data_IF_973712620532
#
_entry.id   IF_973712620532
#
_cell.length_a   1.000
_cell.length_b   1.000
_cell.length_c   1.000
_cell.angle_alpha   90.00
_cell.angle_beta   90.00
_cell.angle_gamma   90.00
#
_symmetry.space_group_name_H-M   'P 1'
#
loop_
_entity.id
_entity.type
_entity.pdbx_description
1 polymer ?
#
# COMPACT_ATOMS: atom_id res chain seq x y z
N UNK A 1 -24.01 -15.67 30.90
CA UNK A 1 -24.32 -14.33 30.91
C UNK A 1 -23.70 -13.31 29.89
N UNK A 2 -23.87 -13.41 28.98
CA UNK A 2 -23.91 -12.20 27.47
C UNK A 2 -23.91 -10.85 28.13
N UNK A 3 -22.39 -10.83 28.07
CA UNK A 3 -21.82 -8.63 27.95
C UNK A 3 -22.19 -8.79 26.96
N UNK A 4 -23.12 -7.80 26.30
CA UNK A 4 -23.13 -6.98 25.22
C UNK A 4 -21.87 -5.86 24.90
N UNK A 5 -21.27 -6.37 23.94
CA UNK A 5 -20.46 -4.98 23.97
C UNK A 5 -21.00 -3.89 23.50
N UNK A 6 -21.35 -2.50 23.95
CA UNK A 6 -21.77 -1.36 23.27
C UNK A 6 -20.41 -1.06 22.77
N UNK A 7 -20.59 -0.97 21.55
CA UNK A 7 -19.68 -0.41 20.53
C UNK A 7 -20.00 1.28 20.80
N UNK A 8 -19.02 2.15 21.31
CA UNK A 8 -19.64 3.74 21.47
C UNK A 8 -20.37 3.93 19.85
N UNK A 9 -21.21 4.55 19.78
CA UNK A 9 -22.00 5.00 18.33
C UNK A 9 -21.28 5.98 17.74
N UNK A 10 -20.31 6.14 17.13
CA UNK A 10 -19.63 7.71 16.50
C UNK A 10 -21.07 8.00 16.19
N UNK A 11 -21.35 9.67 16.51
CA UNK A 11 -22.07 10.60 16.55
C UNK A 11 -21.74 10.70 14.86
N UNK A 12 -22.93 10.63 14.00
CA UNK A 12 -22.99 10.96 12.65
C UNK A 12 -22.78 12.78 12.87
N UNK A 13 -21.58 12.94 12.46
CA UNK A 13 -21.18 14.38 11.92
C UNK A 13 -22.42 14.66 11.01
N UNK A 14 -22.99 15.57 11.15
CA UNK A 14 -23.83 16.51 9.58
C UNK A 14 -23.16 17.15 8.76
N UNK A 15 -23.25 16.62 7.78
CA UNK A 15 -22.95 16.85 6.19
C UNK A 15 -22.45 18.30 5.97
N UNK A 16 -21.53 18.90 6.60
CA UNK A 16 -21.11 20.01 6.03
C UNK A 16 -20.02 19.87 4.72
N UNK A 17 -21.10 20.56 3.15
CA UNK A 17 -20.24 20.56 2.68
C UNK A 17 -18.87 21.20 2.12
N UNK A 18 -17.86 20.66 1.97
CA UNK A 18 -16.43 20.76 1.31
C UNK A 18 -16.35 22.54 1.20
N UNK A 19 -15.18 23.09 2.38
CA UNK A 19 -15.00 24.64 1.89
C UNK A 19 -14.31 24.60 0.47
N UNK A 20 -14.98 25.37 -0.51
CA UNK A 20 -14.20 25.59 -1.93
C UNK A 20 -12.92 26.41 -2.02
N UNK A 21 -12.97 27.09 -0.70
CA UNK A 21 -11.51 28.34 -0.39
C UNK A 21 -10.71 27.53 0.43
N UNK A 22 -9.40 27.51 0.10
CA UNK A 22 -8.71 26.83 1.26
C UNK A 22 -7.98 25.07 0.14
N UNK A 23 -8.59 24.68 0.01
CA UNK A 23 -7.59 23.36 -0.70
C UNK A 23 -6.18 23.18 -1.11
N UNK A 24 -5.66 21.82 -0.44
CA UNK A 24 -4.66 22.35 -0.95
C UNK A 24 -4.17 22.02 -2.12
N UNK A 25 -2.81 22.72 -2.75
CA UNK A 25 -2.54 22.77 -3.80
C UNK A 25 -1.81 21.23 -4.46
N UNK A 26 -2.22 20.42 -5.70
CA UNK A 26 -1.31 19.62 -6.48
C UNK A 26 0.10 19.71 -6.13
N UNK A 27 1.02 18.01 -6.11
CA UNK A 27 0.13 16.99 -5.71
C UNK A 27 -0.12 16.79 -4.32
N UNK A 28 -1.27 16.40 -4.05
CA UNK A 28 -1.56 16.13 -2.25
C UNK A 28 -1.93 14.97 -1.38
N UNK A 29 -1.51 13.77 -2.46
CA UNK A 29 -1.66 12.84 -1.95
C UNK A 29 -0.55 12.00 -1.28
N UNK A 30 0.48 11.40 -1.48
CA UNK A 30 1.54 10.94 -0.68
C UNK A 30 3.13 12.05 -1.14
N UNK A 31 2.83 12.75 -2.05
CA UNK A 31 3.64 13.97 -2.04
C UNK A 31 2.64 15.14 -2.02
N UNK A 32 3.05 15.88 -1.10
CA UNK A 32 2.06 17.58 -1.06
C UNK A 32 3.06 18.02 -1.56
N UNK A 33 2.71 19.07 -2.29
CA UNK A 33 3.09 20.50 -2.64
C UNK A 33 3.96 21.37 -1.70
N UNK A 34 3.75 21.09 -0.18
CA UNK A 34 4.75 21.27 0.41
C UNK A 34 6.15 20.41 0.75
N UNK A 35 6.07 19.20 0.76
CA UNK A 35 7.48 18.28 0.31
C UNK A 35 7.75 18.48 -0.68
N UNK A 36 7.14 18.75 -1.98
CA UNK A 36 7.82 19.03 -3.02
C UNK A 36 9.23 19.91 -2.75
N UNK A 37 8.30 20.97 -2.53
CA UNK A 37 9.26 22.45 -1.94
C UNK A 37 10.19 22.20 -1.43
N UNK A 38 10.31 21.44 0.00
CA UNK A 38 11.05 21.18 0.68
C UNK A 38 12.10 20.39 0.24
N UNK A 39 11.99 19.04 -0.16
CA UNK A 39 12.63 17.74 -1.04
C UNK A 39 13.61 19.12 -2.13
N UNK A 40 13.26 19.61 -2.94
CA UNK A 40 14.10 20.39 -3.78
C UNK A 40 14.76 20.79 -3.52
N UNK A 41 14.69 21.62 -2.27
CA UNK A 41 15.58 22.41 -1.62
C UNK A 41 16.75 21.71 -1.10
N UNK A 42 16.68 20.60 -0.36
CA UNK A 42 17.24 20.18 0.21
C UNK A 42 18.01 18.47 0.38
N UNK A 43 17.45 18.07 -1.12
CA UNK A 43 17.45 16.76 -1.26
C UNK A 43 19.18 16.20 -1.84
N UNK A 44 20.17 17.52 -2.40
CA UNK A 44 21.13 17.05 -2.58
C UNK A 44 22.11 17.00 -1.55
N UNK A 45 21.71 17.22 -0.15
CA UNK A 45 22.41 17.06 1.21
C UNK A 45 22.09 15.52 1.82
N UNK A 46 21.39 14.82 1.07
CA UNK A 46 21.14 13.16 1.06
C UNK A 46 21.74 12.59 -0.30
N UNK A 47 22.85 12.03 -0.41
CA UNK A 47 23.44 10.88 -1.24
C UNK A 47 22.23 9.68 -1.07
N UNK A 48 21.69 9.18 0.01
CA UNK A 48 20.60 7.82 -0.42
C UNK A 48 19.21 8.00 -1.20
N UNK A 49 19.05 9.63 -1.09
CA UNK A 49 17.82 10.27 -1.52
C UNK A 49 17.88 10.29 -2.99
N UNK A 50 19.49 10.99 -3.06
CA UNK A 50 19.25 11.72 -4.71
C UNK A 50 19.97 10.04 -5.53
N UNK A 51 20.28 8.88 -4.51
CA UNK A 51 20.35 7.68 -5.37
C UNK A 51 19.38 6.81 -5.60
N UNK A 52 18.48 7.01 -4.97
CA UNK A 52 16.74 6.27 -5.35
C UNK A 52 16.07 7.33 -6.60
N UNK A 53 16.33 8.49 -6.24
CA UNK A 53 15.76 9.26 -7.22
C UNK A 53 16.19 9.23 -8.45
N UNK A 54 17.48 8.99 -8.56
CA UNK A 54 18.74 8.81 -10.31
C UNK A 54 17.89 7.41 -10.43
N UNK A 55 17.96 6.25 -9.63
CA UNK A 55 17.42 5.23 -10.02
C UNK A 55 16.60 4.86 -10.33
N UNK A 56 15.11 5.98 -10.19
CA UNK A 56 13.85 6.33 -10.89
C UNK A 56 13.91 6.89 -12.19
N UNK A 57 14.59 7.71 -11.94
CA UNK A 57 15.12 8.19 -13.38
C UNK A 57 15.58 7.66 -14.36
N UNK A 58 16.13 6.49 -14.50
CA UNK A 58 17.12 5.69 -14.95
C UNK A 58 16.15 4.88 -15.64
N UNK A 59 15.00 4.31 -14.25
CA UNK A 59 14.05 3.05 -15.20
C UNK A 59 12.82 3.83 -16.14
N UNK A 60 12.78 5.34 -15.73
CA UNK A 60 11.58 5.81 -16.59
C UNK A 60 11.89 6.36 -17.82
N UNK A 61 13.43 6.67 -17.84
CA UNK A 61 14.03 7.03 -19.18
C UNK A 61 14.11 5.90 -19.93
N UNK A 62 14.53 4.72 -19.30
CA UNK A 62 14.42 3.62 -20.04
C UNK A 62 13.14 3.16 -20.35
N UNK A 63 12.40 3.32 -19.90
CA UNK A 63 10.84 2.52 -20.27
C UNK A 63 10.14 3.35 -21.39
N UNK A 64 10.53 4.79 -21.11
CA UNK A 64 9.60 5.99 -22.12
C UNK A 64 10.99 6.22 -23.64
N UNK A 65 12.15 4.67 -23.51
CA UNK A 65 13.40 5.39 -24.73
C UNK A 65 12.35 4.73 -25.78
N UNK A 66 11.23 3.91 -26.02
CA UNK A 66 10.16 3.91 -26.82
C UNK A 66 8.89 4.23 -26.51
N UNK A 67 7.93 4.70 -27.82
CA UNK A 67 6.73 5.07 -27.82
C UNK A 67 5.75 4.02 -26.66
N UNK A 68 5.04 4.15 -25.02
CA UNK A 68 4.20 3.62 -24.56
C UNK A 68 3.63 2.59 -24.76
N UNK A 69 3.72 1.60 -24.52
CA UNK A 69 3.05 0.48 -25.16
C UNK A 69 1.87 -0.22 -24.08
N UNK A 70 0.42 0.22 -24.66
CA UNK A 70 -1.11 0.01 -24.20
C UNK A 70 -1.20 -1.20 -24.50
N UNK A 71 -1.49 -2.05 -24.16
CA UNK A 71 -1.96 -3.28 -25.31
C UNK A 71 -3.40 -3.67 -24.39
N UNK A 72 -4.23 -4.08 -25.29
CA UNK A 72 -5.45 -4.86 -25.20
C UNK A 72 -5.53 -6.03 -24.10
N UNK A 73 -6.26 -6.04 -23.02
CA UNK A 73 -6.12 -7.12 -21.25
C UNK A 73 -6.62 -8.19 -22.33
N UNK A 74 -5.77 -9.57 -22.41
CA UNK A 74 -5.57 -10.32 -23.03
C UNK A 74 -5.27 -11.73 -22.19
N UNK A 75 -3.99 -11.34 -21.30
CA UNK A 75 -3.31 -12.36 -20.46
C UNK A 75 -4.05 -12.29 -19.09
N UNK A 76 -3.55 -13.83 -18.54
CA UNK A 76 -4.02 -13.66 -16.81
C UNK A 76 -2.38 -13.16 -16.12
N UNK A 77 -2.50 -13.64 -14.68
CA UNK A 77 -1.52 -12.95 -14.05
C UNK A 77 -0.13 -13.30 -14.28
N UNK A 78 0.73 -13.02 -14.89
CA UNK A 78 2.30 -12.86 -15.20
C UNK A 78 2.04 -13.09 -16.72
N UNK A 79 1.12 -13.28 -17.23
CA UNK A 79 1.37 -13.13 -18.95
C UNK A 79 1.74 -11.20 -19.01
N UNK A 80 1.66 -11.20 -20.44
CA UNK A 80 2.41 -10.08 -21.46
C UNK A 80 1.65 -8.88 -20.95
N UNK A 81 0.31 -8.88 -21.46
CA UNK A 81 -0.46 -7.71 -20.96
C UNK A 81 -1.08 -7.21 -19.27
N UNK A 82 -0.73 -8.26 -18.80
CA UNK A 82 -0.81 -7.81 -17.45
C UNK A 82 0.29 -7.22 -17.03
N UNK A 83 1.39 -8.03 -17.42
CA UNK A 83 2.32 -7.57 -16.64
C UNK A 83 3.32 -6.19 -17.43
N UNK A 84 2.82 -5.56 -18.71
CA UNK A 84 2.56 -4.65 -19.08
C UNK A 84 1.70 -3.34 -18.36
N UNK A 85 0.32 -3.55 -18.25
CA UNK A 85 -0.51 -2.66 -17.32
C UNK A 85 0.05 -2.56 -15.90
N UNK A 86 1.13 -3.49 -15.30
CA UNK A 86 1.24 -3.54 -14.31
C UNK A 86 2.77 -2.05 -14.49
N UNK A 87 3.74 -2.57 -15.23
CA UNK A 87 4.50 -1.20 -15.42
C UNK A 87 4.25 -0.09 -15.92
N UNK A 88 2.90 0.14 -16.70
CA UNK A 88 2.37 1.57 -16.52
C UNK A 88 1.87 2.04 -15.70
N UNK A 89 1.00 1.31 -15.19
CA UNK A 89 0.89 1.82 -13.37
C UNK A 89 1.91 2.71 -12.76
N UNK A 90 3.42 1.81 -12.76
CA UNK A 90 4.95 2.54 -12.07
C UNK A 90 5.09 3.28 -12.47
N UNK A 91 5.20 3.11 -14.31
CA UNK A 91 6.00 4.58 -14.88
C UNK A 91 5.24 5.66 -14.69
N UNK A 92 3.43 5.75 -14.94
CA UNK A 92 2.70 6.68 -14.42
C UNK A 92 2.98 7.45 -13.30
N UNK A 93 3.21 6.64 -12.23
CA UNK A 93 3.68 7.31 -10.84
C UNK A 93 5.10 7.68 -11.13
N UNK A 94 5.80 6.69 -10.99
CA UNK A 94 7.06 7.63 -10.95
C UNK A 94 7.67 8.93 -12.16
N UNK A 95 7.08 8.89 -12.80
CA UNK A 95 7.07 9.85 -14.28
C UNK A 95 6.80 11.38 -13.01
N UNK A 96 5.50 10.98 -12.71
CA UNK A 96 5.02 11.95 -11.77
C UNK A 96 6.17 13.20 -10.82
N UNK A 97 6.43 11.22 -10.01
CA UNK A 97 7.18 12.00 -8.81
C UNK A 97 8.65 12.62 -9.67
N UNK A 98 8.83 12.17 -10.07
CA UNK A 98 10.41 12.94 -11.23
C UNK A 98 10.14 13.87 -11.69
N UNK A 99 8.83 14.44 -12.32
CA UNK A 99 8.24 15.66 -12.27
C UNK A 99 8.38 16.80 -11.59
N UNK A 100 7.95 16.45 -10.42
CA UNK A 100 7.81 17.46 -9.11
C UNK A 100 8.95 17.20 -8.66
N UNK A 101 10.10 16.67 -8.50
CA UNK A 101 11.51 16.65 -7.79
C UNK A 101 12.25 17.07 -8.93
N UNK A 102 12.55 17.30 -10.42
CA UNK A 102 13.11 17.78 -11.33
C UNK A 102 12.57 18.94 -12.02
N UNK A 103 11.57 19.08 -12.00
CA UNK A 103 11.09 20.46 -12.57
C UNK A 103 10.95 19.71 -14.02
N UNK A 104 11.82 18.53 -14.52
CA UNK A 104 12.04 18.31 -16.19
C UNK A 104 10.29 18.03 -16.89
N UNK A 105 9.91 18.96 -17.27
CA UNK A 105 8.48 18.77 -17.88
C UNK A 105 8.59 17.61 -18.92
N UNK A 106 9.11 17.01 -19.43
CA UNK A 106 9.63 15.43 -20.37
C UNK A 106 8.97 14.49 -19.06
N UNK A 107 9.36 14.48 -18.18
CA UNK A 107 8.71 13.27 -17.48
C UNK A 107 7.02 13.31 -17.09
N UNK A 108 6.24 15.26 -17.35
CA UNK A 108 4.92 15.12 -16.94
C UNK A 108 4.26 14.85 -18.35
N UNK A 109 5.29 14.71 -19.50
CA UNK A 109 4.70 14.41 -20.57
C UNK A 109 4.31 12.95 -21.06
N UNK A 110 5.50 12.00 -20.24
CA UNK A 110 5.47 10.65 -20.38
C UNK A 110 3.73 10.29 -19.53
N UNK A 111 4.07 10.79 -18.00
CA UNK A 111 3.05 10.01 -17.60
C UNK A 111 1.29 10.77 -18.32
N UNK A 112 1.39 11.95 -18.98
CA UNK A 112 0.45 12.67 -19.88
C UNK A 112 0.25 11.63 -20.71
N UNK A 113 1.06 10.73 -21.63
CA UNK A 113 0.80 10.35 -22.49
C UNK A 113 0.48 9.01 -22.54
N UNK A 114 0.59 7.82 -21.55
CA UNK A 114 -0.26 7.13 -20.94
C UNK A 114 -1.66 7.24 -20.66
N UNK A 115 -1.77 8.02 -19.60
CA UNK A 115 -2.86 8.35 -18.60
C UNK A 115 -3.73 8.50 -20.02
N UNK A 116 -3.71 9.38 -21.33
CA UNK A 116 -4.46 9.87 -22.69
C UNK A 116 -4.74 8.35 -23.29
N UNK A 117 -3.49 7.57 -23.27
CA UNK A 117 -3.63 6.39 -24.16
C UNK A 117 -4.62 5.69 -23.44
N UNK A 118 -4.39 5.28 -22.08
CA UNK A 118 -5.86 4.58 -21.11
C UNK A 118 -7.57 5.44 -21.30
N UNK A 119 -7.17 6.96 -21.46
CA UNK A 119 -8.41 7.19 -21.67
C UNK A 119 -9.18 6.92 -22.96
N UNK A 120 -8.40 6.79 -23.99
CA UNK A 120 -8.90 5.90 -25.20
C UNK A 120 -9.46 4.56 -25.34
N UNK A 121 -8.70 3.91 -24.77
CA UNK A 121 -9.02 2.17 -24.74
C UNK A 121 -10.03 2.06 -23.24
N UNK A 122 -9.54 3.08 -22.09
CA UNK A 122 -10.83 1.67 -20.99
C UNK A 122 -12.44 2.19 -21.24
N UNK A 123 -12.89 2.33 -21.82
CA UNK A 123 -14.37 3.23 -22.09
C UNK A 123 -14.95 2.06 -22.95
N UNK A 124 -13.55 1.70 -23.96
CA UNK A 124 -14.31 0.09 -24.76
C UNK A 124 -14.50 -1.10 -23.46
N UNK A 125 -13.81 -1.30 -22.70
CA UNK A 125 -13.36 -2.55 -21.88
C UNK A 125 -14.07 -3.00 -21.17
N UNK A 126 -15.00 -4.32 -21.78
CA UNK A 126 -16.23 -4.95 -20.39
C UNK A 126 -14.99 -5.81 -19.75
N UNK A 127 -15.62 -7.00 -18.87
CA UNK A 127 -15.12 -8.09 -17.84
C UNK A 127 -13.90 -8.23 -18.60
N UNK A 128 -12.43 -8.51 -18.11
CA UNK A 128 -11.63 -9.53 -18.91
C UNK A 128 -11.72 -10.85 -19.29
N UNK A 129 -11.11 -11.13 -20.43
CA UNK A 129 -11.39 -12.58 -20.65
C UNK A 129 -11.42 -13.41 -20.62
N UNK A 130 -9.81 -13.14 -19.84
CA UNK A 130 -9.42 -14.33 -18.69
C UNK A 130 -9.52 -14.57 -17.34
N UNK A 131 -10.99 -13.53 -16.95
CA UNK A 131 -11.35 -13.64 -15.45
C UNK A 131 -11.63 -15.22 -14.92
N UNK A 132 -11.57 -15.39 -13.87
CA UNK A 132 -11.50 -16.83 -13.22
C UNK A 132 -12.75 -16.43 -12.01
N UNK A 133 -12.49 -17.43 -10.91
CA UNK A 133 -13.31 -17.38 -9.65
C UNK A 133 -13.58 -16.04 -8.74
N UNK A 134 -12.37 -14.95 -9.17
CA UNK A 134 -12.71 -14.01 -8.20
C UNK A 134 -12.89 -12.88 -9.06
N UNK A 135 -13.42 -11.95 -8.10
CA UNK A 135 -14.23 -10.43 -9.28
C UNK A 135 -13.08 -9.71 -10.40
N UNK A 136 -14.11 -10.00 -11.60
CA UNK A 136 -13.22 -9.71 -12.91
C UNK A 136 -12.81 -8.29 -12.70
N UNK A 137 -11.30 -7.94 -12.96
CA UNK A 137 -11.08 -6.14 -13.74
C UNK A 137 -11.76 -6.28 -15.11
N UNK A 138 -11.15 -5.00 -15.61
CA UNK A 138 -11.18 -4.50 -17.20
C UNK A 138 -9.77 -4.67 -17.76
N UNK A 139 -9.29 -3.85 -17.20
CA UNK A 139 -7.61 -3.70 -17.53
C UNK A 139 -6.88 -5.62 -17.31
N UNK A 140 -7.19 -5.91 -15.68
CA UNK A 140 -6.91 -6.93 -15.20
C UNK A 140 -7.85 -8.10 -15.11
N UNK A 141 -7.16 -9.76 -14.86
CA UNK A 141 -8.28 -10.45 -15.08
C UNK A 141 -8.52 -11.01 -13.51
N UNK A 142 -8.47 -9.64 -12.37
CA UNK A 142 -9.04 -9.65 -11.38
C UNK A 142 -8.88 -7.87 -10.98
N UNK A 143 -9.67 -7.50 -10.56
CA UNK A 143 -10.13 -6.38 -9.77
C UNK A 143 -9.01 -5.74 -8.48
N UNK A 144 -8.13 -6.96 -7.97
CA UNK A 144 -7.48 -6.14 -7.12
C UNK A 144 -6.55 -5.38 -7.96
N UNK A 145 -5.44 -6.13 -8.86
CA UNK A 145 -4.76 -5.45 -10.05
C UNK A 145 -5.15 -4.41 -10.48
N UNK A 146 -6.64 -4.01 -10.89
CA UNK A 146 -6.79 -2.61 -11.23
C UNK A 146 -7.00 -1.82 -10.09
N UNK A 147 -7.54 -2.14 -8.56
CA UNK A 147 -7.29 -1.00 -7.55
C UNK A 147 -5.63 -0.66 -7.43
N UNK A 148 -4.55 -2.24 -7.59
CA UNK A 148 -3.24 -1.52 -7.35
C UNK A 148 -3.05 -0.36 -8.32
N UNK A 149 -3.53 -0.70 -9.61
CA UNK A 149 -3.01 -0.13 -10.61
C UNK A 149 -3.58 1.48 -10.49
N UNK A 150 -4.67 2.17 -10.12
CA UNK A 150 -5.41 3.47 -9.88
C UNK A 150 -4.95 3.72 -8.66
N UNK A 151 -3.97 3.21 -7.82
CA UNK A 151 -3.69 4.02 -6.62
C UNK A 151 -2.28 4.17 -6.91
N UNK A 152 -1.46 3.48 -8.04
CA UNK A 152 0.03 4.21 -8.82
C UNK A 152 -0.51 5.71 -9.75
N UNK A 153 -1.54 5.50 -10.31
CA UNK A 153 -1.48 6.41 -11.83
C UNK A 153 -2.87 7.46 -10.97
N UNK A 154 -3.25 7.34 -9.77
CA UNK A 154 -3.63 8.20 -9.54
C UNK A 154 -3.07 9.48 -8.67
N UNK A 155 -1.42 8.61 -8.19
CA UNK A 155 -0.81 9.53 -7.71
C UNK A 155 0.16 10.03 -8.81
N UNK A 156 0.11 9.33 -10.29
CA UNK A 156 1.11 10.24 -11.06
C UNK A 156 0.38 11.28 -11.66
N UNK A 157 -1.03 11.03 -11.50
CA UNK A 157 -2.15 12.16 -11.70
C UNK A 157 -2.03 13.52 -11.69
N UNK A 158 -2.27 13.08 -9.66
CA UNK A 158 -1.92 14.29 -8.65
C UNK A 158 -0.56 14.87 -9.00
N UNK A 159 0.09 14.09 -9.41
CA UNK A 159 1.69 14.86 -9.61
C UNK A 159 1.95 15.34 -10.89
N UNK A 160 1.11 15.36 -11.80
CA UNK A 160 1.10 16.23 -13.08
C UNK A 160 -0.04 17.22 -13.76
N UNK A 161 -1.04 17.11 -12.76
CA UNK A 161 -2.33 17.65 -13.43
C UNK A 161 -2.29 19.51 -13.20
N UNK A 162 -1.34 19.95 -12.79
CA UNK A 162 -0.82 21.43 -13.57
C UNK A 162 -0.57 22.02 -14.67
N UNK A 163 0.43 20.41 -14.87
CA UNK A 163 0.38 20.71 -16.40
C UNK A 163 -0.42 20.64 -17.48
N UNK A 164 -1.63 20.03 -16.97
CA UNK A 164 -2.90 19.42 -18.23
C UNK A 164 -3.59 20.82 -18.75
N UNK A 165 -3.59 21.10 -19.75
CA UNK A 165 -5.25 22.06 -20.37
C UNK A 165 -6.46 21.05 -19.60
N UNK A 166 -7.44 22.35 -19.38
CA UNK A 166 -8.39 21.61 -19.36
C UNK A 166 -9.34 20.32 -19.84
N UNK A 167 -9.15 20.82 -20.98
CA UNK A 167 -9.32 19.27 -22.37
C UNK A 167 -8.79 17.71 -21.88
N UNK A 168 -7.19 18.10 -21.67
CA UNK A 168 -6.94 17.05 -21.53
C UNK A 168 -7.16 16.38 -19.85
N UNK A 169 -7.50 16.97 -19.08
CA UNK A 169 -7.93 16.91 -17.38
C UNK A 169 -9.21 16.23 -17.69
N UNK A 170 -10.18 16.80 -18.37
CA UNK A 170 -11.57 16.03 -18.74
C UNK A 170 -11.59 15.05 -19.34
N UNK A 171 -11.02 14.62 -20.56
CA UNK A 171 -10.64 12.98 -20.93
C UNK A 171 -10.17 12.62 -20.28
N UNK A 172 -9.45 12.87 -19.31
CA UNK A 172 -8.75 11.50 -18.64
C UNK A 172 -9.48 11.30 -17.22
N UNK A 173 -9.81 12.32 -16.72
CA UNK A 173 -11.45 11.99 -15.37
C UNK A 173 -12.02 10.89 -15.82
N UNK A 174 -12.80 11.80 -17.21
CA UNK A 174 -14.35 11.44 -17.09
C UNK A 174 -14.05 9.86 -18.32
N UNK A 175 -12.77 9.66 -18.83
CA UNK A 175 -13.16 8.41 -19.46
C UNK A 175 -12.25 7.75 -19.04
N UNK A 176 -11.34 7.76 -17.97
CA UNK A 176 -10.69 6.66 -17.33
C UNK A 176 -10.68 6.70 -15.87
N UNK A 177 -10.66 7.91 -15.16
CA UNK A 177 -10.41 7.84 -13.45
C UNK A 177 -11.72 7.73 -12.75
N UNK A 178 -12.93 8.30 -13.08
CA UNK A 178 -14.25 8.33 -12.87
C UNK A 178 -15.00 6.88 -13.34
N UNK A 179 -14.65 6.20 -14.52
CA UNK A 179 -14.68 4.79 -14.64
C UNK A 179 -14.31 3.98 -14.02
N UNK A 180 -13.39 4.07 -13.91
CA UNK A 180 -12.47 3.00 -12.98
C UNK A 180 -12.50 3.21 -11.71
N UNK A 181 -12.51 4.42 -10.87
CA UNK A 181 -13.32 4.32 -9.54
C UNK A 181 -14.85 3.84 -9.53
N UNK A 182 -15.70 4.22 -10.28
CA UNK A 182 -17.33 3.54 -10.14
C UNK A 182 -17.22 2.35 -10.30
N UNK A 183 -16.34 1.72 -11.32
CA UNK A 183 -16.24 0.14 -11.57
C UNK A 183 -15.51 -0.66 -10.07
N UNK A 184 -14.45 0.09 -9.46
CA UNK A 184 -14.37 -0.40 -8.27
C UNK A 184 -14.90 -0.40 -7.18
N UNK A 185 -16.15 0.41 -7.14
CA UNK A 185 -16.82 1.19 -5.99
C UNK A 185 -18.76 0.55 -5.97
N UNK A 186 -19.25 1.54 -7.04
CA UNK A 186 -20.45 1.36 -6.78
C UNK A 186 -21.12 -0.22 -8.09
N UNK A 187 -20.07 -0.21 -9.27
CA UNK A 187 -20.24 -1.55 -9.69
C UNK A 187 -20.12 -2.49 -9.24
N UNK A 188 -18.99 -2.10 -8.06
CA UNK A 188 -18.46 -4.15 -7.58
C UNK A 188 -18.67 -3.67 -5.97
N UNK A 189 -19.62 -3.36 -5.29
CA UNK A 189 -20.45 -3.75 -4.00
C UNK A 189 -19.56 -5.53 -3.14
N UNK A 190 -19.56 -6.50 -4.13
CA UNK A 190 -18.75 -7.16 -3.40
C UNK A 190 -17.32 -7.24 -3.02
N UNK A 191 -17.16 -6.32 -3.56
CA UNK A 191 -15.58 -6.14 -3.77
C UNK A 191 -15.58 -4.96 -2.38
N UNK A 192 -15.82 -3.52 -2.76
CA UNK A 192 -15.71 -2.61 -2.60
C UNK A 192 -16.35 -2.32 -0.31
N UNK A 193 -17.09 -3.12 0.07
CA UNK A 193 -17.44 -3.74 1.25
C UNK A 193 -17.71 -4.24 1.82
N UNK A 194 -16.26 -5.43 1.28
CA UNK A 194 -15.79 -6.83 1.86
C UNK A 194 -14.74 -6.37 2.83
N UNK A 195 -14.29 -6.39 4.14
CA UNK A 195 -13.72 -6.43 4.92
C UNK A 195 -12.41 -7.89 4.86
N UNK A 196 -11.52 -7.22 3.43
CA UNK A 196 -10.50 -8.03 3.45
C UNK A 196 -9.37 -7.08 2.79
N UNK A 197 -8.55 -7.83 2.49
CA UNK A 197 -7.22 -6.89 1.49
C UNK A 197 -7.87 -6.54 -0.03
N UNK A 198 -9.02 -7.19 -0.55
CA UNK A 198 -9.42 -6.65 -1.92
C UNK A 198 -10.35 -5.32 -1.75
N UNK A 199 -11.24 -5.30 -0.68
CA UNK A 199 -11.73 -3.96 -0.49
C UNK A 199 -10.81 -2.90 0.37
N UNK A 200 -9.52 -2.96 0.89
CA UNK A 200 -8.69 -2.39 1.22
C UNK A 200 -7.66 -1.63 0.32
N UNK A 201 -7.86 -2.49 -1.21
CA UNK A 201 -7.27 -2.04 -2.39
C UNK A 201 -7.98 -1.12 -2.53
N UNK A 202 -9.46 -1.73 -2.90
CA UNK A 202 -10.52 -0.84 -3.26
C UNK A 202 -10.92 0.49 -2.90
N UNK A 203 -10.89 0.51 -1.38
CA UNK A 203 -11.11 2.01 -0.70
C UNK A 203 -10.16 2.56 -0.74
N UNK A 204 -8.83 2.75 -0.91
CA UNK A 204 -7.64 3.20 -1.45
C UNK A 204 -7.89 3.54 -2.74
N UNK A 205 -8.05 3.14 -3.44
CA UNK A 205 -7.52 3.31 -4.54
C UNK A 205 -8.62 4.47 -5.16
N UNK A 206 -10.10 4.65 -4.75
CA UNK A 206 -11.52 5.18 -4.69
C UNK A 206 -10.95 6.77 -3.86
N UNK A 207 -10.81 6.30 -2.84
CA UNK A 207 -10.69 7.53 -1.73
C UNK A 207 -9.65 8.14 -1.95
N UNK A 208 -8.30 7.40 -2.74
CA UNK A 208 -7.28 8.30 -3.12
C UNK A 208 -7.95 9.09 -4.48
N UNK A 209 -8.65 8.44 -5.28
CA UNK A 209 -9.38 9.02 -6.25
C UNK A 209 -9.91 10.64 -5.91
N UNK A 210 -10.97 10.38 -4.99
CA UNK A 210 -11.71 11.53 -4.62
C UNK A 210 -10.90 12.38 -3.70
N UNK A 211 -9.95 12.09 -3.06
CA UNK A 211 -9.07 13.63 -2.67
C UNK A 211 -8.71 14.22 -4.08
N UNK A 212 -8.19 13.20 -5.15
CA UNK A 212 -7.57 14.10 -6.16
C UNK A 212 -8.38 15.03 -7.24
N UNK A 213 -9.40 14.09 -7.26
CA UNK A 213 -10.65 14.83 -7.80
C UNK A 213 -11.58 15.63 -7.08
N UNK A 214 -11.35 16.31 -6.08
CA UNK A 214 -11.91 16.69 -5.18
C UNK A 214 -13.20 16.37 -5.62
N UNK A 215 -13.57 14.89 -5.00
CA UNK A 215 -15.18 14.40 -5.03
C UNK A 215 -15.30 13.96 -3.84
N UNK A 216 -16.19 14.53 -2.67
CA UNK A 216 -16.54 13.85 -1.19
C UNK A 216 -17.19 12.79 -1.37
N UNK A 217 -17.48 12.24 -2.15
CA UNK A 217 -18.32 11.23 -2.51
C UNK A 217 -17.83 9.80 -2.32
N UNK A 218 -16.32 9.63 -3.17
CA UNK A 218 -15.34 8.80 -3.09
C UNK A 218 -14.88 8.81 -1.97
N UNK A 219 -14.84 9.80 -1.41
CA UNK A 219 -14.03 9.97 0.14
C UNK A 219 -14.83 9.55 1.16
N UNK A 220 -15.79 9.65 1.16
CA UNK A 220 -16.95 9.39 2.07
C UNK A 220 -17.65 7.58 1.95
N UNK A 221 -17.46 7.09 0.99
CA UNK A 221 -17.75 5.83 0.36
C UNK A 221 -16.88 5.16 0.89
N UNK A 222 -15.63 5.50 0.59
CA UNK A 222 -14.19 4.87 0.75
C UNK A 222 -13.48 4.91 2.54
N UNK A 223 -14.30 6.13 3.38
CA UNK A 223 -14.22 5.85 4.52
C UNK A 223 -15.21 4.99 5.47
N UNK A 224 -16.05 4.82 4.80
CA UNK A 224 -17.93 4.30 5.41
C UNK A 224 -18.38 3.38 5.02
N UNK A 225 -18.01 2.77 3.33
CA UNK A 225 -18.61 2.06 3.20
C UNK A 225 -19.57 2.51 1.65
N UNK A 226 -20.12 2.06 0.84
CA UNK A 226 -21.58 2.44 0.00
C UNK A 226 -22.30 3.17 0.34
N UNK A 227 -23.22 2.65 1.76
CA UNK A 227 -24.15 3.47 1.94
C UNK A 227 -23.43 4.71 3.16
N UNK A 228 -22.68 4.89 3.26
CA UNK A 228 -21.95 5.96 4.54
C UNK A 228 -22.61 5.50 5.68
N UNK A 229 -22.94 4.16 6.20
CA UNK A 229 -23.14 3.92 7.48
C UNK A 229 -22.17 3.10 7.95
N UNK A 230 -20.77 3.41 7.86
CA UNK A 230 -19.79 2.59 8.59
C UNK A 230 -20.07 0.99 9.23
N UNK A 231 -20.48 0.05 8.47
CA UNK A 231 -20.75 -1.28 7.91
C UNK A 231 -19.42 -1.77 6.99
N UNK A 232 -18.92 -0.90 6.41
CA UNK A 232 -18.15 -1.65 5.74
C UNK A 232 -16.68 -0.03 5.38
N UNK A 233 -16.34 -0.06 4.07
CA UNK A 233 -15.14 1.03 4.21
C UNK A 233 -13.97 0.98 4.94
N UNK A 234 -12.89 2.05 4.60
CA UNK A 234 -11.51 2.09 5.23
C UNK A 234 -11.54 1.82 7.05
N UNK A 235 -12.48 2.96 7.27
CA UNK A 235 -12.60 2.53 9.09
C UNK A 235 -12.81 1.27 9.48
N UNK A 236 -14.12 0.33 8.75
CA UNK A 236 -14.11 -0.89 9.96
C UNK A 236 -13.57 -1.56 9.36
N UNK A 237 -12.63 -1.84 8.18
CA UNK A 237 -11.00 -2.54 8.07
C UNK A 237 -10.13 -2.35 9.26
N UNK A 238 -9.88 -1.16 9.41
CA UNK A 238 -8.96 -0.42 10.76
C UNK A 238 -9.54 -1.78 12.04
N UNK A 239 -10.38 -1.97 11.70
CA UNK A 239 -11.67 -2.52 13.42
C UNK A 239 -10.90 -3.68 13.06
N UNK A 240 -11.23 -4.54 11.79
CA UNK A 240 -11.71 -5.71 11.92
C UNK A 240 -10.30 -6.51 11.75
N UNK A 241 -9.88 -6.02 10.51
CA UNK A 241 -8.62 -6.51 10.13
C UNK A 241 -7.25 -6.54 10.98
N UNK A 242 -7.13 -5.37 11.50
CA UNK A 242 -6.14 -5.95 12.77
C UNK A 242 -6.59 -6.05 13.71
N UNK A 243 -5.41 -6.60 14.87
CA UNK A 243 -5.81 -6.97 16.47
C UNK A 243 -5.30 -5.96 17.16
N UNK A 244 -5.68 -5.82 18.10
CA UNK A 244 -5.12 -4.60 19.09
C UNK A 244 -3.86 -3.94 19.30
N UNK A 245 -2.64 -5.16 18.91
CA UNK A 245 -0.89 -5.13 18.98
C UNK A 245 -0.90 -4.78 17.73
N UNK A 246 -1.64 -4.56 16.10
CA UNK A 246 -1.30 -4.38 14.83
C UNK A 246 -1.26 -5.64 14.10
N UNK A 247 -1.36 -6.90 14.27
CA UNK A 247 -1.49 -8.13 13.72
C UNK A 247 -2.50 -8.51 13.17
N UNK A 248 -1.96 -8.70 11.52
CA UNK A 248 -2.95 -9.04 10.48
C UNK A 248 -3.69 -10.12 10.21
N UNK A 249 -4.26 -10.96 10.44
CA UNK A 249 -5.15 -12.30 11.06
C UNK A 249 -4.65 -13.63 9.99
N UNK A 250 -4.36 -12.61 8.55
CA UNK A 250 -3.79 -13.47 7.31
C UNK A 250 -2.49 -14.01 7.64
N UNK A 251 -1.49 -13.36 8.63
CA UNK A 251 -0.07 -13.48 8.96
C UNK A 251 0.46 -12.40 7.76
N UNK A 252 1.71 -12.64 8.45
CA UNK A 252 2.91 -12.25 8.09
C UNK A 252 2.87 -11.34 6.53
N UNK A 253 3.04 -12.80 5.51
CA UNK A 253 3.39 -12.52 3.53
C UNK A 253 1.78 -11.58 3.51
N UNK A 254 0.38 -11.77 4.09
CA UNK A 254 -0.55 -10.90 3.73
C UNK A 254 -0.87 -9.39 4.31
N UNK A 255 0.00 -9.73 5.79
CA UNK A 255 0.25 -8.06 6.54
C UNK A 255 1.41 -7.25 5.58
N UNK A 256 2.01 -7.74 4.93
CA UNK A 256 2.66 -6.68 4.23
C UNK A 256 2.54 -6.17 3.39
N UNK A 257 1.34 -6.94 2.53
CA UNK A 257 0.55 -6.84 1.10
C UNK A 257 -0.53 -5.70 1.64
N UNK A 258 -1.46 -6.21 2.48
CA UNK A 258 -2.24 -4.97 3.35
C UNK A 258 -1.77 -3.96 3.54
N UNK A 259 -0.87 -4.09 3.86
CA UNK A 259 -0.10 -2.57 5.12
C UNK A 259 0.09 -1.38 3.97
N UNK A 260 0.40 -1.70 2.60
CA UNK A 260 0.77 -0.40 1.56
C UNK A 260 -0.52 0.24 1.50
N UNK A 261 -1.80 -0.28 0.82
CA UNK A 261 -2.93 0.06 0.83
C UNK A 261 -3.60 1.06 1.98
N UNK A 262 -3.36 0.31 3.02
CA UNK A 262 -3.71 0.47 4.98
C UNK A 262 -2.77 1.93 5.11
N UNK A 263 -1.28 2.22 4.78
CA UNK A 263 -0.27 3.26 4.97
C UNK A 263 -0.95 4.10 4.04
N UNK A 264 -0.84 3.94 2.50
CA UNK A 264 -0.53 5.09 1.76
C UNK A 264 -1.78 5.65 1.57
N UNK A 265 -3.02 5.07 2.29
CA UNK A 265 -4.61 6.03 1.95
C UNK A 265 -4.66 6.48 3.10
N UNK A 266 -4.03 6.06 4.41
CA UNK A 266 -3.87 6.82 5.95
C UNK A 266 -2.91 8.40 5.60
N UNK A 267 -2.01 7.71 4.56
CA UNK A 267 -1.50 9.37 4.79
C UNK A 267 -1.64 10.17 3.72
N UNK A 268 -2.86 9.96 2.57
CA UNK A 268 -3.39 10.75 1.76
C UNK A 268 -4.65 11.15 2.72
N UNK A 269 -5.23 10.42 4.11
CA UNK A 269 -6.16 11.51 4.86
C UNK A 269 -5.60 12.08 5.44
N UNK A 270 -4.23 11.78 6.35
CA UNK A 270 -3.78 13.01 6.68
C UNK A 270 -3.39 14.43 6.31
N UNK A 271 -3.10 13.85 4.85
CA UNK A 271 -2.65 15.24 4.44
C UNK A 271 -3.84 16.31 3.68
N UNK A 272 -4.99 15.52 4.06
CA UNK A 272 -5.85 16.11 3.20
C UNK A 272 -7.32 16.42 4.46
N UNK A 273 -7.33 15.69 5.35
CA UNK A 273 -8.44 15.47 6.51
C UNK A 273 -7.70 15.38 7.86
N UNK A 274 -6.63 16.20 8.20
CA UNK A 274 -6.32 16.10 9.83
C UNK A 274 -6.83 15.87 10.61
N UNK A 275 -7.93 16.43 10.84
CA UNK A 275 -8.57 16.59 12.14
C UNK A 275 -9.37 14.78 11.97
N UNK A 276 -9.14 14.20 11.17
CA UNK A 276 -9.90 12.63 11.13
C UNK A 276 -8.40 11.98 12.18
N UNK A 277 -7.49 12.46 12.15
CA UNK A 277 -6.26 12.06 12.76
C UNK A 277 -6.13 10.34 12.88
N UNK A 278 -5.88 10.59 11.45
CA UNK A 278 -6.05 8.63 11.50
C UNK A 278 -5.07 7.53 11.77
N UNK A 279 -3.75 8.28 12.05
CA UNK A 279 -2.69 7.62 12.66
C UNK A 279 -2.85 7.76 13.67
N UNK A 280 -3.51 8.82 14.76
CA UNK A 280 -4.10 8.47 16.24
C UNK A 280 -5.09 7.48 16.48
N UNK A 281 -5.69 6.60 15.08
CA UNK A 281 -6.89 5.93 15.28
C UNK A 281 -6.66 4.56 16.22
N UNK A 282 -7.85 4.32 17.18
CA UNK A 282 -7.45 2.67 17.66
C UNK A 282 -6.01 3.24 18.62
N UNK A 283 -5.59 4.23 18.81
CA UNK A 283 -4.38 3.76 19.56
C UNK A 283 -3.28 3.75 18.88
N UNK A 284 -3.21 3.97 17.67
CA UNK A 284 -1.94 4.17 16.98
C UNK A 284 -1.84 2.99 16.36
N UNK A 285 -3.07 2.18 15.53
CA UNK A 285 -3.30 1.38 15.12
C UNK A 285 -2.84 0.68 14.07
N UNK A 286 -2.16 1.98 13.27
CA UNK A 286 -1.25 1.54 11.75
C UNK A 286 0.02 2.01 12.06
N UNK A 287 0.75 2.64 13.34
CA UNK A 287 1.51 2.86 13.78
C UNK A 287 2.20 0.84 14.51
N UNK A 288 0.92 0.80 15.04
CA UNK A 288 1.31 -0.88 15.58
C UNK A 288 1.51 -2.05 14.60
N UNK A 289 0.81 -1.83 13.75
CA UNK A 289 0.90 -2.33 12.17
C UNK A 289 1.95 -2.56 11.52
N UNK A 290 2.70 -1.45 11.25
CA UNK A 290 4.40 -1.19 11.01
C UNK A 290 5.01 -1.74 11.60
N UNK A 291 5.04 -1.40 13.28
CA UNK A 291 5.83 -2.46 13.90
C UNK A 291 5.95 -4.04 14.05
N UNK A 292 4.78 -3.80 13.97
CA UNK A 292 4.34 -5.78 14.72
C UNK A 292 4.96 -6.41 12.74
N UNK A 293 4.72 -5.69 11.55
CA UNK A 293 5.40 -6.22 10.26
C UNK A 293 6.53 -6.30 10.55
N UNK A 294 7.09 -5.63 10.85
CA UNK A 294 8.83 -5.45 11.45
C UNK A 294 9.18 -6.87 12.12
N UNK A 295 8.65 -6.89 13.62
CA UNK A 295 8.73 -7.85 14.59
C UNK A 295 8.37 -9.23 14.17
N UNK A 296 7.82 -9.20 12.95
CA UNK A 296 7.32 -10.48 12.20
C UNK A 296 8.44 -10.98 11.20
N UNK A 297 9.44 -10.97 11.49
CA UNK A 297 10.73 -11.34 10.28
C UNK A 297 11.94 -11.69 10.87
N UNK A 298 13.12 -12.46 10.43
CA UNK A 298 13.81 -13.01 11.09
C UNK A 298 15.03 -12.94 9.74
N UNK A 299 16.27 -12.55 9.87
CA UNK A 299 17.21 -12.59 9.03
C UNK A 299 16.63 -11.40 7.46
N UNK A 300 15.47 -10.80 7.76
CA UNK A 300 15.41 -9.33 7.13
C UNK A 300 14.17 -10.51 5.90
N UNK A 301 13.62 -11.48 6.69
CA UNK A 301 12.47 -12.36 6.07
C UNK A 301 11.35 -12.61 6.76
N UNK A 302 10.19 -12.07 6.34
CA UNK A 302 8.96 -12.27 6.78
C UNK A 302 8.56 -14.08 7.30
N UNK A 303 8.43 -14.36 8.47
CA UNK A 303 7.90 -16.09 9.03
C UNK A 303 6.76 -16.28 8.32
N UNK A 304 7.19 -17.62 7.42
CA UNK A 304 6.34 -18.14 6.44
C UNK A 304 5.36 -18.70 6.55
N UNK A 305 4.51 -18.37 7.73
CA UNK A 305 3.30 -19.14 8.14
C UNK A 305 2.21 -19.08 7.34
N UNK A 306 0.92 -19.66 7.28
CA UNK A 306 0.17 -19.46 6.30
C UNK A 306 0.38 -19.47 4.85
N UNK A 307 -0.48 -19.35 3.87
CA UNK A 307 0.17 -18.75 2.62
C UNK A 307 1.00 -17.73 2.40
N UNK A 308 2.43 -18.29 2.57
CA UNK A 308 3.70 -17.47 2.53
C UNK A 308 4.48 -17.96 1.36
N UNK A 309 5.22 -16.65 0.41
CA UNK A 309 6.23 -17.02 -0.55
C UNK A 309 7.17 -16.51 0.55
N UNK A 310 8.57 -17.39 0.53
CA UNK A 310 9.93 -17.55 1.67
C UNK A 310 10.89 -16.36 1.44
N UNK A 311 10.87 -15.74 -0.36
CA UNK A 311 11.74 -15.08 -0.45
C UNK A 311 11.12 -13.48 0.00
N UNK A 312 10.58 -13.31 0.52
CA UNK A 312 9.60 -11.84 1.18
C UNK A 312 10.16 -11.33 2.30
N UNK A 313 10.49 -9.96 1.88
CA UNK A 313 11.34 -9.80 3.60
C UNK A 313 11.30 -7.98 3.55
N UNK A 314 11.66 -7.57 4.26
CA UNK A 314 11.86 -5.72 5.17
C UNK A 314 12.33 -5.15 4.02
N UNK A 315 12.99 -5.57 2.70
CA UNK A 315 13.18 -4.89 1.52
C UNK A 315 12.21 -4.58 0.78
N UNK A 316 10.49 -5.15 0.68
CA UNK A 316 9.10 -5.41 -0.11
C UNK A 316 8.51 -3.91 0.02
N UNK A 317 8.77 -3.38 -1.35
CA UNK A 317 7.79 -1.41 -1.11
C UNK A 317 6.77 -1.05 0.00
N UNK A 318 5.88 -2.13 0.00
CA UNK A 318 4.61 -1.49 1.30
C UNK A 318 5.76 -1.61 2.25
N UNK A 319 6.69 -2.20 2.95
CA UNK A 319 7.55 -1.91 3.91
C UNK A 319 8.13 -0.87 3.97
N UNK A 320 8.34 -0.34 2.92
CA UNK A 320 9.63 0.99 2.68
C UNK A 320 8.34 2.08 2.92
N UNK A 321 7.33 2.36 2.40
CA UNK A 321 5.71 3.03 2.57
C UNK A 321 5.57 3.43 4.20
N UNK A 322 5.50 2.20 4.96
CA UNK A 322 5.33 2.03 6.14
C UNK A 322 6.50 2.65 7.06
N UNK A 323 8.30 2.44 6.92
CA UNK A 323 8.87 2.21 7.35
C UNK A 323 9.28 4.07 7.70
N UNK A 324 8.94 4.68 6.37
CA UNK A 324 9.18 6.13 6.30
C UNK A 324 8.31 7.07 6.89
N UNK A 325 6.88 7.12 6.37
CA UNK A 325 5.79 7.17 7.07
C UNK A 325 6.00 6.87 8.86
N UNK A 326 6.48 5.76 9.01
CA UNK A 326 6.89 5.73 10.68
C UNK A 326 7.66 6.53 11.50
N UNK A 327 8.66 6.20 10.42
CA UNK A 327 9.71 7.39 10.80
C UNK A 327 9.14 8.93 11.26
N UNK A 328 8.94 9.66 10.18
CA UNK A 328 8.15 11.09 9.89
C UNK A 328 7.53 11.04 11.40
N UNK A 329 6.65 10.24 11.35
CA UNK A 329 5.47 10.69 12.76
C UNK A 329 6.13 10.21 13.93
N UNK A 330 7.15 9.52 14.43
CA UNK A 330 7.83 8.78 15.52
C UNK A 330 9.18 9.77 15.80
N UNK A 331 9.86 10.14 15.02
CA UNK A 331 11.50 10.18 14.83
C UNK A 331 12.26 9.01 15.23
N UNK A 332 11.84 7.72 15.28
CA UNK A 332 12.48 6.69 15.75
C UNK A 332 13.44 6.29 15.33
N UNK A 333 15.31 6.50 15.60
CA UNK A 333 15.82 6.30 15.18
C UNK A 333 16.40 4.73 14.67
N UNK A 334 15.65 4.09 15.45
CA UNK A 334 15.38 2.33 15.05
C UNK A 334 15.20 1.75 13.84
N UNK A 335 14.05 2.54 13.40
CA UNK A 335 13.67 2.54 12.05
C UNK A 335 14.63 2.69 10.47
N UNK A 336 15.43 3.92 10.90
CA UNK A 336 16.59 3.79 10.28
C UNK A 336 17.36 2.99 9.80
N UNK A 337 17.62 1.89 10.79
CA UNK A 337 18.37 0.81 10.32
C UNK A 337 17.69 -0.36 9.79
N UNK A 338 16.48 -0.59 9.86
CA UNK A 338 15.42 -0.77 8.54
C UNK A 338 15.28 -0.53 6.99
N UNK A 339 15.40 1.03 7.12
CA UNK A 339 14.96 1.72 6.00
C UNK A 339 16.45 1.64 5.50
N UNK A 340 18.03 1.84 6.05
CA UNK A 340 19.07 1.21 5.57
C UNK A 340 19.29 -0.14 4.64
N UNK A 341 18.63 -0.60 5.40
CA UNK A 341 18.52 -2.51 4.96
C UNK A 341 17.61 -2.48 3.70
N UNK A 342 16.81 -1.55 3.75
CA UNK A 342 16.07 -1.40 2.32
C UNK A 342 17.24 -1.56 1.50
N UNK A 343 17.74 -0.52 0.82
CA UNK A 343 18.99 -0.33 0.23
C UNK A 343 17.81 0.79 -0.69
N UNK A 344 17.02 1.64 -1.02
CA UNK A 344 16.05 2.47 -1.34
C UNK A 344 14.79 3.51 -0.49
N UNK A 345 15.06 4.45 -0.82
CA UNK A 345 13.90 5.60 -0.18
C UNK A 345 12.58 5.11 -1.23
N UNK A 346 11.47 5.60 -0.23
CA UNK A 346 10.57 6.13 -1.16
C UNK A 346 10.23 7.52 -1.52
N UNK A 347 10.00 7.90 -2.51
CA UNK A 347 10.37 9.39 -3.19
C UNK A 347 9.06 10.73 -2.89
N UNK A 348 9.27 10.68 -1.33
CA UNK A 348 8.04 11.46 -0.40
C UNK A 348 8.56 12.14 0.92
N UNK A 349 8.24 13.26 1.03
CA UNK A 349 8.73 13.95 2.07
C UNK A 349 9.26 12.83 3.09
N UNK A 350 8.17 12.48 3.47
CA UNK A 350 8.58 11.16 4.72
C UNK A 350 9.73 9.98 4.17
N UNK A 351 10.18 9.41 3.20
CA UNK A 351 11.04 9.07 2.49
C UNK A 351 12.43 10.13 2.44
N UNK A 352 12.02 10.77 2.46
CA UNK A 352 13.15 12.16 2.12
C UNK A 352 13.59 12.53 3.58
N UNK A 353 12.75 12.85 5.01
CA UNK A 353 13.61 12.69 6.06
C UNK A 353 14.74 11.30 6.78
N UNK A 354 13.73 10.19 6.20
CA UNK A 354 13.99 8.88 6.60
C UNK A 354 15.43 8.94 5.84
N UNK A 355 15.90 9.07 4.53
CA UNK A 355 17.40 9.40 4.29
C UNK A 355 18.07 10.30 4.58
N UNK A 356 17.56 11.63 4.89
CA UNK A 356 18.52 12.88 5.62
C UNK A 356 19.29 12.04 6.58
N UNK A 357 18.45 11.49 7.33
CA UNK A 357 18.67 11.41 8.80
C UNK A 357 19.50 10.34 8.82
N UNK A 358 19.31 9.15 8.19
CA UNK A 358 19.67 7.87 8.07
C UNK A 358 21.66 8.22 7.28
N UNK A 359 21.43 9.44 6.14
CA UNK A 359 22.90 9.68 5.68
C UNK A 359 23.78 10.60 6.84
N UNK A 360 22.89 11.20 8.09
CA UNK A 360 23.43 11.93 8.98
C UNK A 360 24.20 11.05 9.84
N UNK A 361 23.75 9.79 9.66
CA UNK A 361 24.32 8.98 10.29
C UNK A 361 23.63 8.38 11.80
N UNK A 362 22.41 8.51 12.34
CA UNK A 362 21.11 8.81 13.40
C UNK A 362 20.86 7.67 13.48
N UNK A 363 20.83 6.69 12.67
CA UNK A 363 19.97 5.37 12.58
C UNK A 363 20.81 4.91 13.96
N UNK A 364 20.09 4.12 14.60
CA UNK A 364 20.33 3.19 15.82
C UNK A 364 20.11 1.62 15.49
N UNK A 365 20.47 0.57 16.02
CA UNK A 365 20.43 -0.99 15.95
C UNK A 365 18.70 -1.07 16.01
N UNK A 366 17.98 -1.70 15.33
CA UNK A 366 16.32 -2.02 15.48
C UNK A 366 16.84 -3.77 16.11
N UNK A 367 16.84 -3.38 17.53
CA UNK A 367 16.66 -4.78 18.21
C UNK A 367 15.31 -5.64 18.35
N UNK A 368 15.16 -6.56 17.58
CA UNK A 368 13.81 -7.08 17.58
C UNK A 368 13.85 -7.86 19.29
N UNK A 369 12.44 -7.67 19.60
CA UNK A 369 12.50 -8.52 21.05
C UNK A 369 11.11 -9.55 21.02
N UNK A 370 11.00 -10.25 21.72
CA UNK A 370 10.00 -11.08 22.04
C UNK A 370 8.90 -10.39 22.02
N UNK A 371 7.97 -10.82 21.24
CA UNK A 371 6.70 -10.21 21.25
C UNK A 371 5.15 -11.34 21.53
N UNK A 372 4.17 -11.23 21.92
CA UNK A 372 3.64 -11.91 21.81
C UNK A 372 2.12 -10.63 21.16
N UNK A 373 2.02 -11.44 19.67
CA UNK A 373 0.67 -10.49 18.91
C UNK A 373 -0.79 -11.43 18.64
N UNK A 374 -1.62 -10.47 19.91
CA UNK A 374 -2.83 -11.54 19.26
C UNK A 374 -3.50 -11.14 18.18
N UNK A 375 -4.23 -12.16 18.28
CA UNK A 375 -5.12 -12.75 17.52
C UNK A 375 -6.62 -12.30 17.38
N UNK A 376 -7.31 -11.77 16.41
CA UNK A 376 -8.70 -11.35 16.08
C UNK A 376 -8.75 -9.77 16.30
N UNK A 377 -9.83 -9.02 16.26
CA UNK A 377 -10.31 -7.94 16.04
C UNK A 377 -10.21 -7.19 18.07
N UNK A 378 -10.61 -8.01 19.01
CA UNK A 378 -10.64 -7.68 19.99
C UNK A 378 -9.13 -8.15 20.77
N UNK A 379 -8.06 -8.96 20.19
CA UNK A 379 -7.00 -9.84 20.43
C UNK A 379 -7.57 -11.02 21.82
N UNK A 380 -8.66 -11.78 21.63
CA UNK A 380 -9.43 -12.45 22.47
C UNK A 380 -9.26 -13.59 21.64
N UNK A 381 -8.75 -14.13 20.11
CA UNK A 381 -8.88 -15.32 19.21
C UNK A 381 -7.58 -16.34 19.19
N UNK A 382 -6.64 -16.40 20.32
CA UNK A 382 -5.19 -16.47 20.42
C UNK A 382 -4.62 -15.53 20.00
N UNK A 383 -3.04 -15.89 19.48
CA UNK A 383 -1.56 -15.16 19.03
C UNK A 383 -0.97 -15.80 18.73
N UNK A 384 0.63 -15.27 18.26
CA UNK A 384 1.29 -15.32 17.05
C UNK A 384 2.60 -14.72 18.78
N UNK A 385 3.23 -15.88 18.98
CA UNK A 385 4.36 -15.60 20.29
C UNK A 385 5.80 -15.75 19.26
N UNK A 386 6.19 -14.84 19.18
CA UNK A 386 7.81 -14.93 18.94
C UNK A 386 8.60 -14.66 20.14
N UNK A 387 9.44 -15.91 20.83
CA UNK A 387 10.13 -15.51 21.42
C UNK A 387 11.59 -15.49 20.88
N UNK A 388 12.50 -14.73 21.66
CA UNK A 388 14.35 -13.79 20.87
C UNK A 388 14.58 -14.12 22.26
N UNK A 389 16.19 -14.77 21.83
CA UNK A 389 17.28 -14.86 22.91
C UNK A 389 18.49 -14.97 21.90
N UNK A 390 19.60 -13.91 22.37
CA UNK A 390 20.75 -14.02 22.16
C UNK A 390 20.95 -12.21 21.76
N UNK A 391 22.06 -11.98 20.85
CA UNK A 391 22.35 -10.92 20.65
C UNK A 391 22.36 -10.40 18.76
N UNK A 392 22.46 -10.01 17.96
CA UNK A 392 22.52 -9.64 16.88
C UNK A 392 21.74 -10.47 15.60
N UNK A 393 22.45 -10.83 14.45
CA UNK A 393 21.75 -10.94 13.44
C UNK A 393 21.83 -12.63 13.82
N UNK A 394 22.67 -13.41 14.22
CA UNK A 394 22.63 -14.68 14.66
C UNK A 394 21.39 -15.15 16.10
N UNK A 395 20.56 -14.13 16.16
CA UNK A 395 19.90 -14.46 17.47
C UNK A 395 19.41 -15.76 17.30
N UNK A 396 18.47 -16.30 18.55
CA UNK A 396 17.55 -17.17 18.16
C UNK A 396 16.30 -16.68 18.53
N UNK A 397 15.39 -17.22 17.72
CA UNK A 397 13.88 -16.75 16.90
C UNK A 397 13.20 -18.10 17.46
N UNK A 398 11.80 -18.32 18.72
CA UNK A 398 11.07 -19.81 17.95
C UNK A 398 9.33 -18.45 17.78
N UNK A 399 9.43 -19.17 16.84
CA UNK A 399 7.52 -18.65 16.71
C UNK A 399 6.58 -19.81 16.89
N UNK A 400 6.21 -19.83 17.80
CA UNK A 400 4.90 -20.36 18.22
C UNK A 400 3.40 -19.65 18.22
N UNK A 401 2.59 -20.43 16.80
CA UNK A 401 1.05 -20.13 16.17
C UNK A 401 0.28 -20.76 16.97
N UNK A 402 -0.14 -19.93 17.85
CA UNK A 402 -1.22 -20.38 18.98
C UNK A 402 -2.17 -19.46 18.21
N UNK A 403 -2.82 -19.06 16.66
CA UNK A 403 -3.21 -17.84 16.28
C UNK A 403 -5.03 -18.20 15.64
N UNK A 404 -5.80 -17.66 15.29
CA UNK A 404 -6.88 -18.29 14.46
C UNK A 404 -6.56 -18.47 13.16
N UNK A 405 -8.00 -19.00 12.53
CA UNK A 405 -7.67 -19.63 11.29
C UNK A 405 -6.57 -18.61 10.03
N UNK A 406 -7.18 -17.30 9.81
CA UNK A 406 -6.66 -16.52 8.92
C UNK A 406 -7.36 -16.82 7.75
N UNK A 407 -8.15 -17.14 7.97
CA UNK A 407 -9.44 -17.02 7.01
C UNK A 407 -9.41 -18.40 5.57
N UNK A 408 -9.40 -17.72 4.26
CA UNK A 408 -8.97 -18.92 2.73
C UNK A 408 -7.17 -19.33 2.92
N UNK A 409 -6.47 -18.27 3.47
CA UNK A 409 -5.12 -18.55 3.23
C UNK A 409 -4.45 -19.25 4.55
N UNK A 410 -5.26 -19.61 5.65
CA UNK A 410 -4.92 -20.02 7.04
C UNK A 410 -4.61 -21.66 6.43
N UNK A 411 -3.15 -22.14 7.48
CA UNK A 411 -3.11 -22.97 7.14
C UNK A 411 -4.07 -24.14 8.28
N UNK A 412 -3.98 -25.35 8.36
CA UNK A 412 -4.82 -26.18 9.55
C UNK A 412 -3.48 -27.19 10.68
N UNK A 413 -2.65 -26.32 11.51
CA UNK A 413 -1.80 -26.32 12.01
C UNK A 413 -1.59 -25.04 13.35
N UNK A 414 -2.72 -25.53 13.85
CA UNK A 414 -2.83 -25.13 14.96
C UNK A 414 -1.66 -25.78 16.41
N UNK A 415 -1.01 -24.77 17.08
CA UNK A 415 0.00 -24.99 17.76
C UNK A 415 1.32 -25.20 16.71
N UNK A 416 1.04 -24.84 15.59
CA UNK A 416 2.75 -25.36 14.80
C UNK A 416 3.73 -24.24 15.75
N UNK A 417 4.82 -24.46 15.18
CA UNK A 417 5.99 -23.82 15.50
C UNK A 417 7.29 -23.92 14.50
N UNK A 418 7.67 -22.79 14.50
CA UNK A 418 9.33 -22.51 13.84
C UNK A 418 10.14 -22.13 14.68
N UNK A 419 11.58 -22.64 14.35
CA UNK A 419 12.77 -22.31 14.68
C UNK A 419 13.91 -21.77 13.83
N UNK A 420 14.45 -20.14 13.84
CA UNK A 420 15.65 -20.30 13.81
C UNK A 420 16.85 -19.57 14.64
N UNK A 421 17.92 -20.28 13.74
CA UNK A 421 18.83 -19.82 14.87
C UNK A 421 20.04 -19.83 13.95
N UNK A 422 21.11 -18.79 14.69
CA UNK A 422 22.82 -18.33 13.43
C UNK A 422 22.03 -17.78 12.16
N UNK A 423 21.02 -16.74 11.82
CA UNK A 423 20.58 -17.10 10.21
C UNK A 423 20.07 -18.16 9.32
N UNK A 424 19.80 -18.87 10.21
CA UNK A 424 18.29 -19.84 9.36
C UNK A 424 17.63 -20.56 10.22
N UNK A 425 17.10 -20.89 8.87
CA UNK A 425 15.56 -21.75 9.46
C UNK A 425 16.17 -22.92 9.55
N UNK A 426 15.31 -23.60 11.03
CA UNK A 426 15.60 -24.48 11.59
C UNK A 426 15.01 -25.50 11.24
N UNK A 427 13.78 -25.15 11.94
CA UNK A 427 12.24 -25.82 12.30
C UNK A 427 11.36 -25.20 11.02
N UNK A 428 11.23 -25.34 10.16
CA UNK A 428 11.10 -24.73 8.72
C UNK A 428 8.95 -24.95 8.70
N UNK A 429 8.45 -23.79 8.37
CA UNK A 429 7.09 -23.84 7.87
C UNK A 429 7.47 -23.92 5.97
N UNK A 430 6.46 -24.66 5.46
CA UNK A 430 6.59 -24.42 3.66
C UNK A 430 6.04 -23.29 3.24
N UNK A 431 4.67 -22.75 3.57
CA UNK A 431 4.48 -21.50 3.25
C UNK A 431 3.46 -22.19 1.80
N UNK A 432 3.72 -21.38 1.07
CA UNK A 432 2.35 -21.69 -0.26
C UNK A 432 2.83 -22.38 -1.32
N UNK A 433 2.24 -23.47 -1.78
CA UNK A 433 2.67 -24.00 -3.19
C UNK A 433 2.55 -23.19 -4.82
N UNK A 434 3.75 -21.97 -4.82
CA UNK A 434 2.96 -20.53 -5.74
C UNK A 434 4.52 -20.45 -6.14
N UNK A 435 4.33 -20.01 -7.81
CA UNK A 435 5.40 -19.51 -8.24
C UNK A 435 4.50 -18.25 -9.06
N UNK A 436 5.23 -17.38 -8.07
CA UNK A 436 4.94 -15.38 -8.13
C UNK A 436 5.58 -15.07 -9.76
N UNK A 437 3.92 -14.75 -10.54
CA UNK A 437 3.63 -14.38 -11.94
C UNK A 437 4.77 -14.93 -12.52
N UNK A 438 5.00 -16.25 -12.97
CA UNK A 438 5.33 -17.18 -13.34
C UNK A 438 4.15 -17.99 -14.58
N UNK A 439 3.90 -17.09 -15.52
CA UNK A 439 2.45 -17.69 -16.42
C UNK A 439 2.43 -19.27 -16.29
N UNK A 440 3.18 -20.06 -16.92
CA UNK A 440 3.49 -21.37 -16.82
C UNK A 440 3.02 -22.31 -16.14
N UNK A 441 3.11 -21.70 -14.60
CA UNK A 441 2.83 -22.01 -13.32
C UNK A 441 1.46 -21.89 -13.20
N UNK A 442 0.65 -22.11 -13.73
CA UNK A 442 -1.10 -21.80 -13.43
C UNK A 442 -1.40 -20.14 -13.53
N UNK A 443 -0.70 -19.10 -14.65
CA UNK A 443 -0.67 -17.85 -14.13
C UNK A 443 -0.10 -17.76 -12.72
N UNK A 444 0.67 -17.91 -12.40
CA UNK A 444 1.37 -17.19 -11.32
C UNK A 444 0.84 -17.51 -10.08
N UNK A 445 -0.43 -18.78 -10.12
CA UNK A 445 -1.24 -18.82 -9.01
C UNK A 445 -0.94 -19.42 -8.02
#
# INVERSE_FOLDING_TARGET
>A
MRRSLVVPALAALAIGGWPQDGRASHPRLLLTAGDVASVTAAMGESPGFMRSLERTRARVDLYFASEPDVPAPIDAGGGYSHEQHKRNGVAIHEAGVVYQLTGDGRYADHAKSLLLAYAVLYPGLGEHPMKKEQTPGRLFWQSLNESVWLVHAIQGYDAIVDTLSGDEKSVIEERLLRPMADFLSVESPQTFDRIHNHGTWAVAAVGMTGYTLDDPSYVEMSLYGLNGDGEAGFIRQLDLLLSPDGYYAEGPYYQRYALMPLVVFARSIENNDPELKIFEYRDGLLLKAIYACIELSYGGLFFPINDAIREKGLDTVELRHGVAIAYALTGDPRLLSVARRQESYVLTGDGFEAALAADRGEAEPYEHRSVLLRDGPAGEQGGLAVLRNGAGPGHQALVFKATAQGMGHGHFDKLNWIFYDNGNEIVADYGAARFLNIEPKNGGR
#
